data_IF_592203330261
#
_entry.id   IF_592203330261
#
_cell.length_a   1.000
_cell.length_b   1.000
_cell.length_c   1.000
_cell.angle_alpha   90.00
_cell.angle_beta   90.00
_cell.angle_gamma   90.00
#
_symmetry.space_group_name_H-M   'P 1'
#
loop_
_entity.id
_entity.type
_entity.pdbx_description
1 polymer ?
#
# COMPACT_ATOMS: atom_id res chain seq x y z
N UNK A 1 8.01 -9.54 -44.64
CA UNK A 1 8.14 -9.96 -43.39
C UNK A 1 6.66 -9.32 -42.49
N UNK A 2 5.68 -10.11 -42.57
CA UNK A 2 4.52 -10.15 -41.59
C UNK A 2 4.29 -9.63 -40.45
N UNK A 3 4.04 -8.74 -39.64
CA UNK A 3 4.04 -8.18 -38.39
C UNK A 3 3.21 -8.96 -37.20
N UNK A 4 2.77 -9.96 -38.25
CA UNK A 4 1.60 -11.33 -36.90
C UNK A 4 1.85 -12.54 -36.54
N UNK A 5 1.51 -12.82 -35.53
CA UNK A 5 2.24 -14.33 -35.16
C UNK A 5 1.79 -15.28 -36.29
N UNK A 6 3.13 -16.09 -36.43
CA UNK A 6 2.75 -16.83 -37.37
C UNK A 6 2.08 -18.27 -36.83
N UNK A 7 1.41 -18.63 -35.52
CA UNK A 7 0.47 -19.69 -35.39
C UNK A 7 -0.41 -19.04 -34.02
N UNK A 8 -1.55 -19.54 -33.98
CA UNK A 8 -2.04 -19.12 -32.70
C UNK A 8 -1.75 -19.77 -31.48
N UNK A 9 -2.02 -18.70 -30.50
CA UNK A 9 -1.49 -19.45 -29.26
C UNK A 9 -2.53 -20.21 -28.29
N UNK A 10 -1.74 -21.51 -27.78
CA UNK A 10 -2.63 -22.54 -27.49
C UNK A 10 -3.34 -21.56 -25.96
N UNK A 11 -4.45 -22.42 -25.63
CA UNK A 11 -5.29 -22.14 -24.29
C UNK A 11 -4.22 -22.05 -23.19
N UNK A 12 -3.64 -23.05 -23.28
CA UNK A 12 -2.30 -23.46 -22.47
C UNK A 12 -1.17 -22.13 -21.99
N UNK A 13 -1.20 -21.69 -23.34
CA UNK A 13 0.67 -20.68 -23.20
C UNK A 13 -0.28 -19.21 -22.60
N UNK A 14 -1.56 -19.31 -22.91
CA UNK A 14 -2.48 -17.93 -22.80
C UNK A 14 -2.79 -18.15 -21.34
N UNK A 15 -3.43 -19.06 -20.52
CA UNK A 15 -3.57 -18.89 -19.35
C UNK A 15 -2.75 -18.71 -18.50
N UNK A 16 -0.86 -19.50 -18.87
CA UNK A 16 0.32 -18.93 -18.27
C UNK A 16 0.35 -17.86 -18.39
N UNK A 17 0.26 -16.92 -19.09
CA UNK A 17 0.65 -15.76 -19.42
C UNK A 17 -0.55 -14.66 -18.89
N UNK A 18 -1.31 -14.79 -18.75
CA UNK A 18 -2.53 -14.15 -17.65
C UNK A 18 -2.54 -14.15 -16.45
N UNK A 19 -2.50 -15.61 -16.30
CA UNK A 19 -1.89 -15.95 -14.67
C UNK A 19 -0.66 -15.17 -13.73
N UNK A 20 0.40 -15.41 -14.79
CA UNK A 20 2.12 -14.63 -14.40
C UNK A 20 1.67 -13.08 -14.07
N UNK A 21 0.38 -12.42 -15.05
CA UNK A 21 0.33 -11.09 -15.14
C UNK A 21 -0.52 -10.89 -13.73
N UNK A 22 -1.41 -11.79 -13.46
CA UNK A 22 -2.55 -11.45 -12.19
C UNK A 22 -1.10 -11.70 -11.06
N UNK A 23 -0.22 -12.47 -10.86
CA UNK A 23 0.69 -12.63 -9.36
C UNK A 23 1.80 -11.33 -9.70
N UNK A 24 1.99 -11.32 -10.50
CA UNK A 24 2.81 -9.66 -10.37
C UNK A 24 2.11 -8.81 -10.47
N UNK A 25 0.85 -8.55 -10.62
CA UNK A 25 -0.09 -7.28 -9.87
C UNK A 25 -0.62 -7.47 -8.79
N UNK A 26 -0.90 -8.59 -8.59
CA UNK A 26 -0.66 -9.12 -6.82
C UNK A 26 0.07 -8.74 -6.16
N UNK A 27 1.05 -9.05 -6.29
CA UNK A 27 2.58 -8.95 -5.52
C UNK A 27 2.65 -6.81 -6.03
N UNK A 28 2.35 -6.43 -6.74
CA UNK A 28 2.86 -4.95 -6.89
C UNK A 28 2.02 -4.32 -6.23
N UNK A 29 0.46 -4.88 -5.64
CA UNK A 29 -0.40 -4.21 -5.14
C UNK A 29 -0.06 -4.60 -3.39
N UNK A 30 0.47 -5.81 -3.00
CA UNK A 30 0.85 -5.82 -1.86
C UNK A 30 2.30 -5.01 -1.29
N UNK A 31 2.74 -5.23 -2.18
CA UNK A 31 3.98 -4.00 -2.14
C UNK A 31 4.09 -2.67 -2.42
N UNK A 32 2.61 -2.37 -2.70
CA UNK A 32 2.25 -0.86 -3.76
C UNK A 32 2.48 0.33 -2.36
N UNK A 33 2.05 -0.20 -0.65
CA UNK A 33 2.50 0.76 0.77
C UNK A 33 3.72 -0.36 1.39
N UNK A 34 4.63 0.90 1.57
CA UNK A 34 5.63 0.90 2.23
C UNK A 34 5.15 1.61 3.80
N UNK A 35 5.19 0.81 4.90
CA UNK A 35 4.85 1.16 6.05
C UNK A 35 6.21 1.48 6.94
N UNK A 36 5.85 2.60 8.19
CA UNK A 36 6.83 2.95 9.41
C UNK A 36 6.60 2.07 10.31
N UNK A 37 7.54 1.47 10.41
CA UNK A 37 6.81 0.73 12.25
C UNK A 37 7.49 1.18 13.17
N UNK A 38 7.46 1.25 14.69
CA UNK A 38 7.93 1.64 15.85
C UNK A 38 8.71 0.81 16.00
N UNK A 39 9.56 0.83 17.39
CA UNK A 39 10.51 0.27 18.02
C UNK A 39 10.04 -0.90 18.14
N UNK A 40 8.09 -1.43 18.60
CA UNK A 40 7.54 -2.69 19.14
C UNK A 40 6.97 -3.04 18.33
N UNK A 41 7.41 -2.65 16.68
CA UNK A 41 7.12 -3.63 15.31
C UNK A 41 5.46 -3.19 14.54
N UNK A 42 5.22 -2.18 15.29
CA UNK A 42 3.49 -2.12 15.08
C UNK A 42 3.44 -0.89 13.88
N UNK A 43 3.35 -0.91 12.84
CA UNK A 43 3.01 -0.06 11.84
C UNK A 43 2.27 1.68 12.17
N UNK A 44 2.80 2.26 12.30
CA UNK A 44 2.65 4.06 12.78
C UNK A 44 1.97 4.79 11.23
N UNK A 45 2.22 4.00 10.24
CA UNK A 45 1.90 5.22 8.91
C UNK A 45 3.19 4.26 8.11
N UNK A 46 2.54 5.48 6.81
CA UNK A 46 3.50 5.20 5.35
C UNK A 46 4.36 5.37 5.37
N UNK A 47 5.60 4.75 4.73
CA UNK A 47 6.95 5.36 5.12
C UNK A 47 7.73 6.47 4.30
N UNK A 48 8.16 7.38 4.53
CA UNK A 48 8.64 8.79 4.06
C UNK A 48 7.63 9.70 4.41
N UNK A 49 6.18 9.30 5.25
CA UNK A 49 5.36 10.29 5.65
C UNK A 49 5.67 10.55 7.28
N UNK A 50 4.87 11.55 7.79
CA UNK A 50 5.19 12.19 9.22
C UNK A 50 3.99 10.99 9.88
N UNK A 51 4.19 9.90 10.72
CA UNK A 51 2.68 9.09 11.40
C UNK A 51 1.79 10.25 11.71
N UNK A 52 0.30 9.96 11.42
CA UNK A 52 -0.88 10.35 11.81
C UNK A 52 -1.21 10.40 13.35
N UNK A 53 -0.60 9.12 13.73
CA UNK A 53 -0.91 8.85 14.91
C UNK A 53 0.04 9.43 15.92
N UNK A 54 1.26 9.43 15.85
CA UNK A 54 2.20 10.05 16.94
C UNK A 54 2.97 11.55 16.59
N UNK A 55 2.33 11.93 15.06
CA UNK A 55 2.69 12.93 14.25
C UNK A 55 4.71 13.15 14.52
N UNK A 56 5.02 12.27 14.29
CA UNK A 56 6.13 11.61 14.38
C UNK A 56 6.76 11.08 12.87
N UNK A 57 8.46 11.75 12.40
CA UNK A 57 9.17 11.17 11.54
C UNK A 57 10.69 10.84 11.80
N UNK A 58 10.70 9.96 11.14
CA UNK A 58 12.85 9.73 11.67
C UNK A 58 12.97 10.21 13.22
N UNK A 59 11.67 9.66 13.86
CA UNK A 59 12.41 9.91 15.48
C UNK A 59 12.49 11.32 15.71
N UNK A 60 11.69 12.01 15.20
CA UNK A 60 11.70 13.75 15.58
C UNK A 60 9.91 14.27 15.32
N UNK A 61 9.57 14.73 16.54
CA UNK A 61 8.01 15.05 16.40
C UNK A 61 8.10 16.36 15.77
N UNK A 62 7.45 16.25 14.47
CA UNK A 62 7.23 17.52 13.57
C UNK A 62 5.90 18.08 14.12
N UNK A 63 4.73 16.96 14.64
CA UNK A 63 3.30 17.80 14.78
C UNK A 63 3.08 17.44 16.34
N UNK A 64 1.99 18.15 17.12
CA UNK A 64 1.28 17.32 17.87
C UNK A 64 -0.07 17.22 17.34
N UNK A 65 -0.31 15.56 17.55
CA UNK A 65 -1.69 15.22 17.25
C UNK A 65 -2.83 15.37 18.23
N UNK A 66 -3.43 16.40 17.83
CA UNK A 66 -4.57 16.83 18.86
C UNK A 66 -5.44 15.95 18.94
N UNK A 67 -6.13 14.70 19.91
CA UNK A 67 -6.57 13.98 19.76
C UNK A 67 -8.13 14.69 20.23
N UNK A 68 -8.94 15.15 18.54
CA UNK A 68 -9.81 15.78 19.71
C UNK A 68 -11.13 15.34 20.41
N UNK A 69 -11.00 15.64 21.65
CA UNK A 69 -12.02 15.34 22.53
C UNK A 69 -13.55 14.94 22.10
N UNK A 70 -13.82 13.82 21.65
CA UNK A 70 -15.28 13.43 21.56
C UNK A 70 -16.51 14.50 22.62
N UNK A 71 -16.91 15.66 21.90
CA UNK A 71 -17.76 16.17 22.54
C UNK A 71 -19.06 15.49 23.20
N UNK A 72 -18.72 14.99 24.48
CA UNK A 72 -19.78 14.35 25.20
C UNK A 72 -21.00 14.94 25.27
N UNK A 73 -21.30 16.17 24.95
CA UNK A 73 -22.49 16.81 26.10
C UNK A 73 -23.34 17.82 24.74
N UNK A 74 -23.68 17.12 23.76
CA UNK A 74 -24.73 18.42 23.13
C UNK A 74 -25.45 19.30 24.35
N UNK A 75 -25.55 19.78 24.81
CA UNK A 75 -26.78 20.66 25.81
C UNK A 75 -27.66 21.01 24.52
N UNK A 76 -29.29 20.44 24.87
CA UNK A 76 -30.25 21.02 24.58
C UNK A 76 -30.71 22.01 24.84
#
# INVERSE_FOLDING_TARGET
MTFAPPKKASKVQTGKRHGKWLELKTRKVLNSVSLQYDAEGNATGLSHFASPITGEYKGRKIYSVNKTKKVQTIRA
#
